data_IF_934804339515
#
_entry.id   IF_934804339515
#
_cell.length_a   1.000
_cell.length_b   1.000
_cell.length_c   1.000
_cell.angle_alpha   90.00
_cell.angle_beta   90.00
_cell.angle_gamma   90.00
#
_symmetry.space_group_name_H-M   'P 1'
#
loop_
_entity.id
_entity.type
_entity.pdbx_description
1 polymer ?
#
# COMPACT_ATOMS: atom_id res chain seq x y z
N UNK A 1 15.54 -8.79 -19.40
CA UNK A 1 14.33 -7.86 -19.30
C UNK A 1 13.54 -9.36 -18.26
N UNK A 2 13.04 -9.21 -17.25
CA UNK A 2 12.65 -9.79 -16.06
C UNK A 2 11.32 -10.71 -17.11
N UNK A 3 10.94 -11.97 -17.17
CA UNK A 3 9.99 -12.89 -17.50
C UNK A 3 8.59 -11.83 -16.89
N UNK A 4 8.90 -11.14 -15.57
CA UNK A 4 7.48 -10.74 -15.18
C UNK A 4 7.20 -9.12 -15.86
N UNK A 5 8.06 -8.65 -16.45
CA UNK A 5 7.64 -7.15 -17.23
C UNK A 5 6.95 -7.45 -18.71
N UNK A 6 6.95 -8.53 -19.37
CA UNK A 6 6.20 -9.14 -20.50
C UNK A 6 4.80 -9.35 -20.12
N UNK A 7 4.28 -10.11 -18.63
CA UNK A 7 3.08 -10.25 -18.65
C UNK A 7 2.25 -8.85 -18.81
N UNK A 8 3.07 -7.56 -18.17
CA UNK A 8 2.75 -6.42 -18.23
C UNK A 8 1.94 -5.80 -19.81
N UNK A 9 0.29 -5.30 -19.70
CA UNK A 9 -0.31 -5.04 -20.93
C UNK A 9 0.81 -3.49 -21.43
N UNK A 10 0.47 -3.73 -22.64
CA UNK A 10 0.89 -2.27 -23.73
C UNK A 10 0.56 -1.22 -22.83
N UNK A 11 -0.55 -1.08 -22.45
CA UNK A 11 -0.41 0.39 -21.77
C UNK A 11 -0.02 0.96 -21.01
N UNK A 12 0.86 -0.42 -20.71
CA UNK A 12 1.87 0.07 -19.42
C UNK A 12 4.04 -0.17 -19.85
N UNK A 13 4.25 0.28 -21.20
CA UNK A 13 4.78 -0.17 -21.87
C UNK A 13 6.16 0.77 -21.55
N UNK A 14 5.63 2.52 -21.60
CA UNK A 14 6.20 3.58 -21.14
C UNK A 14 6.74 3.44 -19.86
N UNK A 15 6.21 2.94 -18.85
CA UNK A 15 6.63 2.63 -17.31
C UNK A 15 8.14 1.59 -17.35
N UNK A 16 7.96 0.50 -18.25
CA UNK A 16 9.23 -0.31 -17.84
C UNK A 16 10.49 0.59 -18.70
N UNK A 17 10.30 1.81 -19.56
CA UNK A 17 11.44 2.04 -19.75
C UNK A 17 11.96 3.73 -19.46
N UNK A 18 11.12 4.18 -18.27
CA UNK A 18 11.36 5.37 -17.63
C UNK A 18 12.46 5.32 -16.53
N UNK A 19 13.76 6.19 -16.49
CA UNK A 19 14.49 6.09 -15.92
C UNK A 19 14.18 6.17 -14.15
N UNK A 20 12.98 7.19 -14.31
CA UNK A 20 12.40 6.89 -12.70
C UNK A 20 12.39 5.53 -11.96
N UNK A 21 12.02 4.53 -12.62
CA UNK A 21 11.75 3.28 -12.14
C UNK A 21 12.88 2.27 -12.83
N UNK A 22 13.37 1.56 -11.63
CA UNK A 22 14.15 0.69 -11.63
C UNK A 22 13.51 -1.25 -11.96
N UNK A 23 13.64 -1.20 -13.36
CA UNK A 23 12.98 -2.38 -13.69
C UNK A 23 13.80 -3.55 -13.58
N UNK A 24 14.95 -3.27 -13.83
CA UNK A 24 16.09 -4.41 -13.60
C UNK A 24 15.99 -5.79 -12.52
N UNK A 25 16.05 -5.08 -11.58
CA UNK A 25 15.92 -5.53 -10.53
C UNK A 25 14.80 -6.56 -9.53
N UNK A 26 13.72 -6.11 -10.29
CA UNK A 26 12.25 -6.35 -9.99
C UNK A 26 11.90 -7.32 -10.18
N UNK A 27 11.40 -8.17 -8.48
CA UNK A 27 10.98 -9.75 -8.44
C UNK A 27 9.66 -10.12 -8.67
N UNK A 28 9.02 -8.61 -9.11
CA UNK A 28 7.56 -8.85 -9.25
C UNK A 28 6.86 -7.14 -9.58
N UNK A 29 5.48 -7.85 -10.33
CA UNK A 29 4.72 -6.28 -10.61
C UNK A 29 3.27 -6.79 -10.27
N UNK A 30 2.78 -5.19 -9.71
CA UNK A 30 1.05 -5.32 -9.49
C UNK A 30 0.71 -4.03 -10.54
N UNK A 31 -0.52 -4.54 -11.20
CA UNK A 31 -0.96 -3.42 -12.33
C UNK A 31 -2.68 -3.14 -11.74
N UNK A 32 -3.42 -1.99 -12.00
CA UNK A 32 -4.72 -2.43 -12.42
C UNK A 32 -5.08 -1.14 -13.73
N UNK A 33 -5.93 -1.97 -14.27
CA UNK A 33 -6.77 -1.17 -15.64
C UNK A 33 -7.78 -0.47 -14.96
N UNK A 34 -8.11 0.74 -15.44
CA UNK A 34 -9.12 1.77 -15.06
C UNK A 34 -10.58 1.06 -15.20
N UNK A 35 -10.83 0.03 -16.16
CA UNK A 35 -11.85 -0.74 -15.74
C UNK A 35 -11.82 -2.08 -15.58
N UNK A 36 -11.23 -2.26 -14.49
CA UNK A 36 -11.17 -3.41 -14.33
C UNK A 36 -10.94 -3.48 -12.18
N UNK A 37 -11.88 -4.48 -11.82
CA UNK A 37 -11.86 -3.94 -10.34
C UNK A 37 -10.79 -4.35 -9.01
N UNK A 38 -10.23 -5.20 -10.14
CA UNK A 38 -8.98 -6.03 -9.45
C UNK A 38 -7.46 -5.87 -9.87
N UNK A 39 -6.17 -6.16 -9.18
CA UNK A 39 -5.37 -5.91 -9.25
C UNK A 39 -4.85 -7.10 -10.32
N UNK A 40 -3.75 -6.93 -10.97
CA UNK A 40 -3.20 -8.08 -11.42
C UNK A 40 -1.86 -7.98 -10.95
N UNK A 41 -0.91 -9.11 -11.01
CA UNK A 41 0.15 -9.50 -10.53
C UNK A 41 1.19 -10.52 -11.80
N UNK A 42 2.55 -10.28 -11.98
CA UNK A 42 3.42 -11.25 -12.35
C UNK A 42 4.91 -11.39 -11.40
N UNK A 43 4.77 -12.62 -11.18
CA UNK A 43 4.27 -14.08 -11.58
C UNK A 43 2.58 -13.97 -11.00
N UNK A 44 1.79 -14.56 -11.89
CA UNK A 44 0.48 -15.40 -11.78
C UNK A 44 0.41 -15.87 -9.70
N UNK A 45 -0.26 -16.27 -8.96
CA UNK A 45 -0.69 -16.80 -7.87
C UNK A 45 0.30 -16.63 -7.00
N UNK A 46 1.03 -14.97 -6.62
CA UNK A 46 1.79 -14.53 -5.90
C UNK A 46 1.24 -15.63 -4.75
N UNK A 47 1.86 -16.44 -4.28
CA UNK A 47 1.39 -16.70 -2.33
C UNK A 47 1.77 -15.62 -1.84
N UNK A 48 1.38 -15.61 -0.08
CA UNK A 48 1.10 -14.40 0.63
C UNK A 48 2.69 -14.27 0.61
N UNK A 49 3.36 -13.45 0.46
CA UNK A 49 4.74 -12.63 0.45
C UNK A 49 3.89 -11.75 1.75
N UNK A 50 4.52 -12.19 3.09
CA UNK A 50 4.35 -11.23 4.29
C UNK A 50 5.01 -10.10 4.22
N UNK A 51 5.10 -9.23 3.87
CA UNK A 51 5.47 -7.84 3.45
C UNK A 51 4.22 -7.49 2.73
N UNK A 52 3.85 -8.13 2.02
CA UNK A 52 2.24 -7.79 0.81
C UNK A 52 1.31 -8.25 1.43
N UNK A 53 1.15 -8.83 3.07
CA UNK A 53 -0.05 -8.98 2.97
C UNK A 53 -1.22 -8.62 2.71
N UNK A 54 -1.07 -6.75 3.84
CA UNK A 54 -1.76 -6.36 3.23
C UNK A 54 -2.27 -6.01 2.45
N UNK A 55 -1.19 -6.04 1.06
CA UNK A 55 -2.60 -5.44 -0.13
C UNK A 55 -3.50 -6.83 -0.63
N UNK A 56 -3.61 -7.53 0.37
CA UNK A 56 -4.66 -8.46 0.53
C UNK A 56 -5.64 -8.36 1.08
N UNK A 57 -5.35 -7.56 1.66
CA UNK A 57 -6.64 -6.88 2.81
C UNK A 57 -6.74 -7.90 4.12
N UNK A 58 -5.64 -8.24 4.50
CA UNK A 58 -5.22 -8.80 5.84
C UNK A 58 -4.95 -7.97 6.81
N UNK A 59 -5.41 -7.71 7.89
CA UNK A 59 -5.15 -6.75 8.71
C UNK A 59 -4.26 -7.33 9.88
N UNK A 60 -4.19 -8.74 9.61
CA UNK A 60 -3.04 -9.41 11.08
C UNK A 60 -1.59 -9.16 10.04
N UNK A 61 -1.66 -9.13 8.84
CA UNK A 61 -0.76 -8.80 8.01
C UNK A 61 -0.26 -7.44 8.47
N UNK A 62 -0.46 -6.87 8.11
CA UNK A 62 -0.80 -5.52 8.23
C UNK A 62 0.08 -4.69 9.51
N UNK A 63 -0.74 -5.22 10.33
CA UNK A 63 -0.90 -5.22 12.00
C UNK A 63 0.84 -5.62 12.19
N UNK A 64 1.73 -6.69 12.14
CA UNK A 64 2.17 -7.51 12.15
C UNK A 64 3.57 -6.67 11.57
N UNK A 65 3.82 -5.83 9.97
CA UNK A 65 4.04 -5.19 9.37
C UNK A 65 4.38 -3.77 10.24
N UNK A 66 3.50 -3.11 10.44
CA UNK A 66 3.55 -1.73 11.27
C UNK A 66 4.21 -2.11 12.69
N UNK A 67 3.83 -3.20 13.27
CA UNK A 67 4.56 -3.17 14.63
C UNK A 67 6.13 -3.15 14.59
N UNK A 68 6.38 -4.58 13.97
CA UNK A 68 7.95 -4.91 13.39
C UNK A 68 8.69 -3.35 13.00
N UNK A 69 8.01 -2.41 11.66
CA UNK A 69 8.48 -1.40 11.45
C UNK A 69 8.55 -0.17 12.59
N UNK A 70 7.50 -0.14 13.31
CA UNK A 70 7.70 0.69 14.20
C UNK A 70 8.23 0.48 15.91
N UNK A 71 8.46 -1.04 15.84
CA UNK A 71 9.56 -1.32 17.17
C UNK A 71 7.94 -1.00 18.55
N UNK A 72 7.02 -0.99 18.30
CA UNK A 72 5.80 -0.95 19.15
C UNK A 72 4.12 -1.86 18.93
N UNK A 73 3.71 -1.98 20.03
CA UNK A 73 2.52 -2.78 19.86
C UNK A 73 1.32 -2.30 19.52
N UNK A 74 0.38 -2.11 18.43
CA UNK A 74 -0.15 -1.52 18.03
C UNK A 74 -1.72 -2.43 18.69
N UNK A 75 -2.74 -1.99 18.99
CA UNK A 75 -4.20 -2.20 19.32
C UNK A 75 -4.85 -2.56 17.55
N UNK A 76 -5.13 -3.53 18.02
CA UNK A 76 -5.73 -4.36 16.97
C UNK A 76 -7.21 -3.60 16.72
N UNK A 77 -7.76 -3.57 17.84
CA UNK A 77 -9.17 -3.27 17.52
C UNK A 77 -9.18 -1.52 16.89
N UNK A 78 -8.25 -1.12 17.17
CA UNK A 78 -8.27 0.09 16.66
C UNK A 78 -7.63 0.65 15.22
N UNK A 79 -6.69 -0.74 14.75
CA UNK A 79 -6.82 -0.74 13.54
C UNK A 79 -8.04 -1.29 12.82
N UNK A 80 -8.76 -2.55 13.82
CA UNK A 80 -9.68 -3.01 12.69
C UNK A 80 -10.94 -1.91 12.59
N UNK A 81 -11.31 -0.97 13.16
CA UNK A 81 -12.22 -0.14 13.50
C UNK A 81 -12.05 0.94 12.08
N UNK A 82 -10.32 1.15 12.36
CA UNK A 82 -10.45 2.19 10.98
C UNK A 82 -9.81 1.95 9.54
N UNK A 83 -9.75 0.13 9.46
CA UNK A 83 -9.75 -0.45 8.38
C UNK A 83 -11.23 -0.77 7.65
N UNK A 84 -11.93 -0.88 8.50
CA UNK A 84 -13.44 -0.82 7.74
C UNK A 84 -14.30 0.34 7.61
N UNK A 85 -13.75 1.56 8.79
CA UNK A 85 -14.84 2.44 8.33
C UNK A 85 -13.61 3.78 7.11
N UNK A 86 -12.49 3.31 7.08
CA UNK A 86 -11.46 4.35 6.36
C UNK A 86 -11.32 5.31 6.99
N UNK A 87 -11.38 5.74 8.43
CA UNK A 87 -12.09 6.87 9.09
C UNK A 87 -11.15 6.95 10.52
N UNK A 88 -10.35 8.11 10.78
CA UNK A 88 -9.62 8.13 12.04
C UNK A 88 -9.98 9.34 12.58
N UNK A 89 -10.46 8.91 14.61
CA UNK A 89 -10.87 10.04 15.19
C UNK A 89 -9.52 10.67 15.87
N UNK A 90 -9.54 11.58 16.49
CA UNK A 90 -9.16 11.92 17.36
C UNK A 90 -8.37 10.78 18.99
N UNK A 91 -9.23 9.92 19.05
CA UNK A 91 -8.88 9.53 20.48
C UNK A 91 -8.05 8.12 19.65
N UNK A 92 -8.05 7.47 18.55
CA UNK A 92 -7.67 6.94 17.89
C UNK A 92 -6.50 7.17 17.26
N UNK A 93 -6.05 8.48 16.61
CA UNK A 93 -4.95 9.01 16.45
C UNK A 93 -4.17 9.28 17.44
N UNK A 94 -4.42 9.71 19.07
CA UNK A 94 -3.68 9.43 19.89
C UNK A 94 -3.60 8.17 20.88
N UNK A 95 -4.28 6.90 20.12
CA UNK A 95 -3.81 6.06 20.64
C UNK A 95 -2.51 5.37 19.60
N UNK A 96 -2.74 5.64 17.85
CA UNK A 96 -1.71 4.88 17.37
C UNK A 96 -0.59 6.27 17.23
N UNK A 97 -0.57 6.59 17.12
CA UNK A 97 0.50 8.13 17.74
C UNK A 97 0.18 9.21 18.29
N UNK A 98 0.58 9.79 19.71
CA UNK A 98 0.14 10.37 20.51
C UNK A 98 1.84 11.81 20.25
N UNK A 99 2.17 11.61 18.84
CA UNK A 99 2.84 12.76 18.55
C UNK A 99 2.72 13.71 17.88
N UNK A 100 1.35 13.56 16.87
CA UNK A 100 0.63 13.83 15.69
C UNK A 100 -0.37 14.39 15.76
N UNK A 101 -0.95 15.50 15.58
CA UNK A 101 -2.32 16.46 15.49
C UNK A 101 -2.94 15.97 13.84
N UNK A 102 -4.10 16.47 13.79
CA UNK A 102 -4.94 16.09 12.76
C UNK A 102 -4.60 17.07 12.02
N UNK A 103 -4.18 18.37 12.23
CA UNK A 103 -3.51 19.62 11.28
C UNK A 103 -2.17 18.99 10.92
N UNK A 104 -1.03 18.33 11.45
CA UNK A 104 0.13 17.53 10.62
C UNK A 104 -0.44 16.50 9.23
N UNK A 105 -1.77 15.92 9.63
CA UNK A 105 -2.10 14.48 8.60
C UNK A 105 -2.76 15.80 7.31
N UNK A 106 -3.27 17.01 7.16
CA UNK A 106 -3.65 17.78 6.27
C UNK A 106 -3.13 17.69 5.08
N UNK A 107 -1.80 17.86 4.86
CA UNK A 107 -0.76 17.95 3.86
C UNK A 107 -1.21 16.56 2.89
N UNK A 108 -0.50 15.68 3.92
CA UNK A 108 -0.39 14.01 3.54
C UNK A 108 -1.71 13.51 2.84
N UNK A 109 -2.91 14.25 3.46
CA UNK A 109 -4.01 13.70 2.89
C UNK A 109 -4.48 13.92 1.46
N UNK A 110 -3.96 15.70 1.05
CA UNK A 110 -3.88 16.31 -0.01
C UNK A 110 -3.08 15.50 -1.05
N UNK A 111 -1.42 15.28 -0.79
CA UNK A 111 -0.74 14.77 -1.53
C UNK A 111 -1.54 12.67 -2.30
N UNK A 112 -2.31 12.11 -1.37
CA UNK A 112 -2.69 11.06 -1.14
C UNK A 112 -3.87 10.99 -2.01
N UNK A 113 -4.42 11.89 -2.20
CA UNK A 113 -5.66 11.95 -2.91
C UNK A 113 -5.29 12.96 -4.44
N UNK A 114 -4.08 12.93 -4.86
CA UNK A 114 -3.62 13.76 -5.87
C UNK A 114 -4.19 15.23 -5.98
N UNK A 115 -4.67 15.71 -4.79
CA UNK A 115 -5.96 17.06 -4.72
C UNK A 115 -4.97 18.07 -5.27
N UNK A 116 -3.57 18.55 -5.12
CA UNK A 116 -2.49 19.51 -5.35
C UNK A 116 -1.88 19.52 -6.16
N UNK A 117 -1.44 20.31 -6.59
CA UNK A 117 -0.11 20.71 -7.66
C UNK A 117 -0.86 21.80 -7.61
#
# INVERSE_FOLDING_TARGET
MSECLNAMPEAFQQFKVEPAFSTDNASLFFWQVIKQPSWYSSPAGLQEYPLLGFFAGNIAAYKSLVEDYYEKNIDVVVLEKVFESLDVTADQLMMLNPNIEFADLADDFQEILGRTL
#
